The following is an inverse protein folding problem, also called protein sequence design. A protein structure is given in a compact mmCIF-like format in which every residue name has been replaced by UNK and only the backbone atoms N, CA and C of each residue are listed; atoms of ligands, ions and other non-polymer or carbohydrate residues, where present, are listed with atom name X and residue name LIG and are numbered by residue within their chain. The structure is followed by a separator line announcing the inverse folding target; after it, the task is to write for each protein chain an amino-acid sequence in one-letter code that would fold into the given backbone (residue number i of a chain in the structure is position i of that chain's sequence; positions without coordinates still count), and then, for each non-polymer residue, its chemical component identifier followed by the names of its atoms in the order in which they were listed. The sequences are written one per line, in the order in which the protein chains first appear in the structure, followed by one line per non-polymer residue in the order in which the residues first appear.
data_IF_191336672390
#
_entry.id   IF_191336672390
#
_cell.length_a   1.000
_cell.length_b   1.000
_cell.length_c   1.000
_cell.angle_alpha   90.00
_cell.angle_beta   90.00
_cell.angle_gamma   90.00
#
_symmetry.space_group_name_H-M   'P 1'
#
loop_
_entity.id
_entity.type
_entity.pdbx_description
1 polymer ?
#
# COMPACT_ATOMS: atom_id res chain seq x y z
N UNK A 1 17.00 26.04 41.27
CA UNK A 1 16.20 26.81 40.06
C UNK A 1 16.44 26.02 38.71
N UNK A 2 16.17 25.28 38.46
CA UNK A 2 16.20 24.71 36.78
C UNK A 2 15.72 25.48 35.61
N UNK A 3 17.10 26.56 35.26
CA UNK A 3 16.69 26.96 34.24
C UNK A 3 16.15 26.87 33.04
N UNK A 4 14.85 26.52 33.16
CA UNK A 4 13.95 25.78 31.61
C UNK A 4 14.83 27.53 30.52
N UNK A 5 15.87 26.48 29.62
CA UNK A 5 15.86 27.54 28.35
C UNK A 5 14.83 27.17 27.86
N UNK A 6 14.24 28.86 27.63
CA UNK A 6 13.43 29.32 27.20
C UNK A 6 13.91 29.13 25.25
N UNK A 7 13.68 27.98 24.45
CA UNK A 7 14.18 27.80 23.36
C UNK A 7 13.85 29.21 22.28
N UNK A 8 14.58 29.82 21.84
CA UNK A 8 14.21 31.03 20.98
C UNK A 8 13.24 29.95 20.01
N UNK A 9 11.90 31.28 19.72
CA UNK A 9 11.38 30.49 18.66
C UNK A 9 11.94 30.83 17.19
N UNK A 10 11.61 29.66 16.16
CA UNK A 10 12.36 29.70 14.84
C UNK A 10 12.28 31.16 14.39
N UNK A 11 13.22 31.84 13.71
CA UNK A 11 13.05 32.92 12.82
C UNK A 11 12.42 32.76 11.62
N UNK A 12 12.69 31.60 10.92
CA UNK A 12 11.92 31.50 9.65
C UNK A 12 10.20 31.35 9.84
N UNK A 13 9.65 31.47 8.74
CA UNK A 13 8.23 30.38 8.57
C UNK A 13 7.86 29.41 8.79
N UNK A 14 7.13 28.86 9.84
CA UNK A 14 6.59 27.84 9.70
C UNK A 14 6.34 26.69 8.57
N UNK A 15 5.38 27.72 7.74
CA UNK A 15 4.77 27.73 6.38
C UNK A 15 5.72 27.11 5.10
N UNK A 16 6.65 28.40 5.44
CA UNK A 16 7.36 28.10 4.33
C UNK A 16 8.39 26.94 4.28
N UNK A 17 8.32 26.28 5.74
CA UNK A 17 9.34 25.13 5.83
C UNK A 17 8.34 23.91 5.15
N UNK A 18 7.02 23.54 5.58
CA UNK A 18 5.98 22.96 4.74
C UNK A 18 5.46 22.74 3.50
N UNK A 19 5.99 24.21 3.05
CA UNK A 19 6.10 24.27 1.40
C UNK A 19 7.64 23.85 0.98
N UNK A 20 9.06 23.70 1.66
CA UNK A 20 9.79 23.29 0.81
C UNK A 20 9.91 21.65 1.00
N UNK A 21 9.16 21.16 2.16
CA UNK A 21 8.61 19.81 2.46
C UNK A 21 8.00 19.27 1.27
N UNK A 22 6.80 19.85 1.10
CA UNK A 22 5.57 19.28 -0.23
C UNK A 22 7.10 19.52 -1.56
N UNK A 23 7.18 20.60 -1.52
CA UNK A 23 7.89 20.75 -2.81
C UNK A 23 9.26 19.72 -3.32
N UNK A 24 9.63 19.31 -1.98
CA UNK A 24 10.81 17.99 -2.44
C UNK A 24 9.90 16.96 -3.13
N UNK A 25 8.75 16.62 -1.85
CA UNK A 25 8.35 15.32 -2.01
C UNK A 25 7.21 15.58 -3.98
N UNK A 26 7.36 16.34 -4.62
CA UNK A 26 6.71 16.72 -5.70
C UNK A 26 7.53 16.78 -6.40
N UNK A 27 8.78 17.02 -6.38
CA UNK A 27 9.85 16.56 -7.37
C UNK A 27 11.04 15.30 -7.15
N UNK A 28 9.84 14.40 -6.42
CA UNK A 28 10.33 13.38 -6.12
C UNK A 28 11.72 13.21 -5.21
N UNK A 29 12.64 14.26 -4.95
CA UNK A 29 13.41 14.51 -3.88
C UNK A 29 13.04 14.02 -2.79
N UNK A 30 13.31 12.48 -2.11
CA UNK A 30 12.35 12.23 -1.49
C UNK A 30 13.23 12.19 0.24
N UNK A 31 14.81 11.97 0.33
CA UNK A 31 15.80 12.08 0.78
C UNK A 31 15.41 13.28 1.27
N UNK A 32 15.68 14.40 0.60
CA UNK A 32 15.63 15.48 0.91
C UNK A 32 14.55 16.13 1.96
N UNK A 33 13.05 15.63 1.76
CA UNK A 33 11.93 15.55 2.32
C UNK A 33 12.36 14.94 3.90
N UNK A 34 12.44 13.86 3.54
CA UNK A 34 12.76 13.33 4.94
C UNK A 34 13.96 14.14 6.26
N UNK A 35 14.89 15.01 5.71
CA UNK A 35 15.32 15.81 6.32
C UNK A 35 14.94 16.89 7.03
N UNK A 36 13.08 17.42 6.67
CA UNK A 36 12.33 18.13 7.04
C UNK A 36 11.64 17.63 8.17
N UNK A 37 11.62 16.41 8.35
CA UNK A 37 10.98 15.60 9.82
C UNK A 37 11.69 16.17 11.06
N UNK A 38 10.56 16.11 11.90
CA UNK A 38 10.94 15.82 13.67
C UNK A 38 12.13 15.35 13.85
N UNK A 39 12.87 15.40 14.98
CA UNK A 39 14.16 14.40 15.57
C UNK A 39 13.06 13.64 15.87
N UNK A 40 11.59 13.59 16.55
CA UNK A 40 11.12 12.47 17.44
C UNK A 40 11.10 11.69 16.10
N UNK A 41 10.54 11.84 15.02
CA UNK A 41 9.86 11.14 14.03
C UNK A 41 10.77 10.47 13.48
N UNK A 42 12.23 11.23 12.88
CA UNK A 42 13.49 10.58 12.57
C UNK A 42 14.08 9.26 13.52
N UNK A 43 13.64 9.37 15.21
CA UNK A 43 14.07 8.36 16.03
C UNK A 43 13.04 6.95 15.64
N UNK A 44 12.18 6.94 15.28
CA UNK A 44 11.28 6.00 15.02
C UNK A 44 10.88 5.15 13.09
N UNK A 45 10.84 6.41 12.11
CA UNK A 45 10.84 6.37 11.30
C UNK A 45 11.75 6.22 10.71
N UNK A 46 12.35 4.62 10.21
CA UNK A 46 13.74 4.59 8.87
C UNK A 46 13.40 5.03 8.04
N UNK A 47 14.44 6.22 7.63
CA UNK A 47 14.92 6.98 6.21
C UNK A 47 14.37 5.89 5.12
N UNK A 48 15.13 4.93 4.99
CA UNK A 48 14.58 3.98 4.11
C UNK A 48 13.50 3.47 3.70
N UNK A 49 12.51 3.33 5.07
CA UNK A 49 11.12 3.05 5.02
C UNK A 49 10.48 4.66 4.61
N UNK A 50 10.44 5.70 4.64
CA UNK A 50 10.15 6.70 4.61
C UNK A 50 10.18 7.09 2.99
N UNK A 51 11.13 6.80 2.53
CA UNK A 51 11.52 6.99 1.20
C UNK A 51 10.81 5.54 0.34
N UNK A 52 10.98 4.69 0.89
CA UNK A 52 10.36 3.43 0.46
C UNK A 52 8.37 3.62 -0.18
N UNK A 53 8.24 4.27 1.43
CA UNK A 53 6.81 4.84 1.33
C UNK A 53 6.68 5.46 0.37
N UNK A 54 6.67 6.84 0.12
CA UNK A 54 6.83 8.23 -0.62
C UNK A 54 7.01 7.51 -2.63
N UNK A 55 8.42 6.89 -2.66
CA UNK A 55 8.01 6.04 -4.22
C UNK A 55 7.09 5.25 -4.67
N UNK A 56 6.59 4.28 -3.46
CA UNK A 56 5.77 3.49 -3.70
C UNK A 56 3.99 4.21 -3.65
N UNK A 57 3.89 5.13 -3.08
CA UNK A 57 3.25 6.11 -2.72
C UNK A 57 2.70 6.98 -4.26
N UNK A 58 3.89 7.53 -4.64
CA UNK A 58 3.81 8.06 -6.24
C UNK A 58 3.62 7.05 -7.14
N UNK A 59 3.47 5.89 -6.98
CA UNK A 59 2.84 5.07 -8.06
C UNK A 59 1.73 4.40 -8.07
N UNK A 60 1.14 4.98 -6.73
CA UNK A 60 -0.13 4.72 -6.67
C UNK A 60 -1.36 5.74 -6.83
N UNK A 61 -0.73 7.24 -6.24
CA UNK A 61 -0.66 8.20 -6.19
C UNK A 61 0.44 9.35 -6.78
N UNK A 62 -0.23 10.12 -7.57
CA UNK A 62 0.62 11.51 -7.79
C UNK A 62 0.31 12.18 -6.94
N UNK A 63 1.31 13.31 -6.36
CA UNK A 63 1.10 14.48 -5.62
C UNK A 63 1.82 15.78 -6.78
N UNK A 64 0.52 16.33 -7.42
CA UNK A 64 0.30 17.60 -8.15
C UNK A 64 1.17 19.10 -7.94
N UNK A 65 0.01 19.58 -6.88
CA UNK A 65 0.39 20.82 -6.00
C UNK A 65 -0.08 20.04 -4.33
N UNK A 66 0.32 21.16 -3.62
CA UNK A 66 -0.61 21.53 -2.57
C UNK A 66 -0.77 23.19 -2.19
N UNK A 67 -1.89 23.35 -1.39
CA UNK A 67 -2.73 24.77 -1.14
C UNK A 67 -2.61 24.78 0.76
N UNK A 68 -1.97 25.28 0.75
CA UNK A 68 -1.82 25.35 2.76
C UNK A 68 -2.39 27.03 3.85
N UNK A 69 -2.60 26.20 4.45
CA UNK A 69 -3.88 27.28 5.60
C UNK A 69 -3.63 27.01 6.98
N UNK A 70 -2.76 28.37 7.30
CA UNK A 70 -2.89 27.92 8.55
C UNK A 70 -4.26 27.99 9.82
N UNK A 71 -4.13 26.87 10.28
CA UNK A 71 -5.56 26.57 11.36
C UNK A 71 -5.32 27.15 12.42
N UNK A 72 -4.03 26.56 13.16
CA UNK A 72 -3.61 26.51 14.92
C UNK A 72 -2.44 26.91 14.92
N UNK A 73 -2.33 27.77 16.49
CA UNK A 73 -0.80 27.80 16.50
C UNK A 73 -1.18 27.85 17.63
N UNK A 74 -0.43 26.51 18.62
CA UNK A 74 -0.52 26.58 20.17
C UNK A 74 1.22 26.25 20.96
N UNK A 75 1.78 26.86 21.28
CA UNK A 75 2.97 27.20 21.76
C UNK A 75 3.82 27.09 20.41
N UNK A 76 5.04 25.60 20.99
CA UNK A 76 5.44 25.79 19.64
C UNK A 76 5.00 24.62 18.89
N UNK A 77 4.08 24.67 18.35
CA UNK A 77 3.67 23.98 17.72
C UNK A 77 2.11 24.40 16.84
N UNK A 78 2.15 23.97 15.29
CA UNK A 78 1.50 24.97 14.45
C UNK A 78 0.81 23.72 13.54
N UNK A 79 -0.78 23.82 12.99
CA UNK A 79 -1.65 22.86 12.54
C UNK A 79 -1.99 23.57 11.26
N UNK A 80 -1.75 23.05 10.47
CA UNK A 80 -2.11 23.80 8.25
C UNK A 80 -2.93 22.62 8.23
N UNK A 81 -4.05 23.22 7.62
CA UNK A 81 -4.53 22.60 6.35
C UNK A 81 -4.21 22.74 5.46
N UNK A 82 -3.62 21.24 4.55
CA UNK A 82 -3.04 21.46 3.39
C UNK A 82 -4.20 20.52 2.36
N UNK A 83 -4.59 20.98 1.24
CA UNK A 83 -5.15 20.37 0.69
C UNK A 83 -4.35 20.15 -0.83
N UNK A 84 -4.16 18.54 -0.79
CA UNK A 84 -3.33 17.69 -1.58
C UNK A 84 -4.31 17.53 -2.96
N UNK A 85 -4.10 18.26 -4.12
CA UNK A 85 -4.28 17.83 -5.38
C UNK A 85 -3.50 16.71 -5.64
N UNK A 86 -4.19 15.05 -5.49
CA UNK A 86 -2.83 13.74 -6.26
C UNK A 86 -4.00 13.36 -7.21
N UNK A 87 -3.24 12.87 -7.97
CA UNK A 87 -3.24 12.23 -9.23
C UNK A 87 -3.12 10.76 -8.78
N UNK A 88 -5.21 10.25 -9.12
CA UNK A 88 -5.27 8.93 -8.54
C UNK A 88 -5.00 8.11 -10.01
N UNK A 89 -3.78 7.26 -10.17
CA UNK A 89 -3.78 6.25 -11.03
C UNK A 89 -5.14 5.12 -11.49
N UNK A 90 -5.37 4.24 -10.73
CA UNK A 90 -6.56 3.51 -10.95
C UNK A 90 -8.13 4.00 -11.44
N UNK A 91 -8.13 5.54 -10.88
CA UNK A 91 -9.31 6.37 -11.66
C UNK A 91 -9.10 6.88 -12.67
N UNK A 92 -7.61 6.89 -12.83
CA UNK A 92 -7.49 8.22 -13.64
C UNK A 92 -7.67 9.36 -13.80
N UNK A 93 -8.21 10.32 -12.17
CA UNK A 93 -8.13 11.44 -11.95
C UNK A 93 -7.87 11.66 -10.66
N UNK A 94 -7.67 13.51 -10.86
CA UNK A 94 -7.19 14.00 -10.21
C UNK A 94 -8.11 14.52 -8.91
N UNK A 95 -7.71 14.15 -7.60
CA UNK A 95 -8.51 14.61 -6.23
C UNK A 95 -7.94 15.37 -5.79
N UNK A 96 -8.46 16.58 -4.59
CA UNK A 96 -8.33 17.25 -3.66
C UNK A 96 -8.87 16.26 -2.35
N UNK A 97 -7.78 16.37 -1.45
CA UNK A 97 -7.99 15.85 -0.14
C UNK A 97 -7.15 16.76 0.90
N UNK A 98 -8.22 17.16 1.11
CA UNK A 98 -7.32 18.07 2.85
C UNK A 98 -7.25 17.31 3.48
N UNK A 99 -6.10 17.47 4.27
CA UNK A 99 -5.36 16.90 5.20
C UNK A 99 -4.47 17.41 6.37
N UNK A 100 -4.73 17.18 7.72
CA UNK A 100 -4.17 18.14 8.79
C UNK A 100 -2.85 17.52 8.14
N UNK A 101 -1.62 18.99 8.77
CA UNK A 101 0.01 18.85 8.93
C UNK A 101 0.09 19.61 9.86
N UNK A 102 1.49 19.17 10.95
CA UNK A 102 1.49 19.90 11.92
C UNK A 102 3.09 19.91 11.93
N UNK A 103 3.41 20.66 12.03
CA UNK A 103 4.65 21.78 11.96
C UNK A 103 5.38 21.96 13.86
N UNK A 104 6.45 21.49 13.97
CA UNK A 104 7.01 22.09 15.29
C UNK A 104 8.27 23.02 15.64
N UNK A 105 8.29 23.60 16.47
CA UNK A 105 9.71 24.07 16.74
C UNK A 105 10.56 22.83 17.60
N UNK A 106 11.76 22.42 17.31
CA UNK A 106 12.83 21.94 17.59
C UNK A 106 14.15 22.68 17.46
N UNK A 107 15.02 22.76 18.62
CA UNK A 107 16.57 22.96 18.25
C UNK A 107 16.70 24.12 17.41
N UNK A 108 14.92 25.02 17.74
CA UNK A 108 15.44 26.70 17.09
C UNK A 108 15.03 26.10 15.30
N UNK A 109 14.92 25.44 14.92
CA UNK A 109 14.15 25.10 13.73
C UNK A 109 12.94 24.70 13.63
N UNK A 110 12.04 24.78 12.64
CA UNK A 110 10.34 24.01 12.40
C UNK A 110 10.66 22.85 11.50
N UNK A 111 9.85 21.98 12.43
CA UNK A 111 10.08 20.72 11.49
C UNK A 111 8.82 20.08 11.19
N UNK A 112 8.38 19.35 10.65
CA UNK A 112 7.07 19.16 9.84
C UNK A 112 7.04 17.10 10.61
N UNK A 113 6.09 16.98 11.25
CA UNK A 113 5.62 15.89 11.92
C UNK A 113 5.27 14.92 10.54
N UNK A 114 6.15 13.61 11.06
CA UNK A 114 5.64 12.44 10.14
C UNK A 114 4.31 12.28 10.13
N UNK A 115 3.54 11.67 9.38
CA UNK A 115 2.44 11.01 9.43
C UNK A 115 1.75 9.60 9.19
N UNK A 116 1.38 8.78 10.11
CA UNK A 116 1.03 7.43 9.72
C UNK A 116 2.36 6.54 10.12
N UNK A 117 2.03 5.09 10.08
CA UNK A 117 2.93 4.13 10.78
C UNK A 117 3.34 3.87 9.16
N UNK A 118 4.50 4.10 8.84
CA UNK A 118 5.08 3.49 7.48
C UNK A 118 5.50 2.11 6.97
N UNK A 119 5.42 1.31 8.43
CA UNK A 119 5.35 -0.65 8.21
C UNK A 119 3.93 -0.57 7.73
N UNK A 120 3.05 -0.82 8.03
CA UNK A 120 1.46 -0.27 7.59
C UNK A 120 1.37 -0.01 6.24
N UNK A 121 1.67 1.32 5.75
CA UNK A 121 1.61 1.88 4.65
C UNK A 121 1.89 1.59 3.80
N UNK A 122 3.62 0.65 3.80
CA UNK A 122 4.22 0.28 2.69
C UNK A 122 3.16 -0.98 1.89
N UNK A 123 3.04 -2.50 3.58
CA UNK A 123 2.54 -3.08 2.93
C UNK A 123 1.18 -3.05 2.14
N UNK A 124 0.58 -2.08 2.34
CA UNK A 124 -0.65 -1.63 1.50
C UNK A 124 -0.61 -1.11 0.25
N UNK A 125 0.53 -0.12 -0.18
CA UNK A 125 1.17 0.41 -1.20
C UNK A 125 1.56 -0.68 -1.86
N UNK A 126 2.64 -1.39 -1.53
CA UNK A 126 3.23 -2.87 -2.38
C UNK A 126 2.19 -3.97 -2.58
N UNK A 127 1.11 -4.12 -1.55
CA UNK A 127 -0.01 -4.86 -2.48
C UNK A 127 -0.96 -4.52 -3.48
N UNK A 128 -1.17 -2.93 -3.05
CA UNK A 128 -1.99 -2.27 -4.59
C UNK A 128 -1.33 -2.61 -5.76
N UNK A 129 0.46 -1.73 -5.80
CA UNK A 129 0.81 -2.10 -7.19
C UNK A 129 0.92 -3.28 -7.59
N UNK A 130 1.00 -4.51 -6.41
CA UNK A 130 1.43 -5.98 -6.71
C UNK A 130 -0.32 -6.21 -7.20
N UNK A 131 -1.27 -5.89 -7.19
CA UNK A 131 -2.61 -5.76 -8.24
C UNK A 131 -2.80 -5.23 -9.17
N UNK A 132 -1.70 -3.80 -9.24
CA UNK A 132 -2.05 -2.96 -10.58
C UNK A 132 -1.62 -4.13 -11.44
N UNK A 133 0.21 -4.31 -11.18
CA UNK A 133 0.68 -5.40 -12.26
C UNK A 133 -0.18 -6.40 -12.34
N UNK A 134 -0.51 -7.24 -11.51
CA UNK A 134 -1.57 -8.45 -11.67
C UNK A 134 -2.51 -8.69 -12.85
N UNK A 135 -3.27 -7.14 -12.54
CA UNK A 135 -4.00 -6.96 -13.34
C UNK A 135 -4.23 -6.47 -14.81
N UNK A 136 -2.78 -5.51 -14.91
CA UNK A 136 -2.60 -4.53 -16.24
C UNK A 136 -3.36 -3.31 -16.04
N UNK A 137 -3.28 -2.78 -14.60
CA UNK A 137 -4.13 -1.57 -14.36
C UNK A 137 -3.32 -0.26 -14.34
N UNK A 138 -4.18 0.75 -14.52
CA UNK A 138 -3.23 1.79 -13.43
C UNK A 138 -2.27 2.60 -14.09
N UNK A 139 -1.85 2.59 -15.11
CA UNK A 139 -0.66 2.77 -16.41
C UNK A 139 0.40 1.56 -16.29
N UNK A 140 0.30 0.73 -15.28
CA UNK A 140 1.11 -0.56 -15.55
C UNK A 140 0.89 -1.70 -16.54
N UNK A 141 1.35 -2.34 -17.05
CA UNK A 141 1.40 -3.50 -17.78
C UNK A 141 0.96 -4.62 -17.20
N UNK A 142 0.72 -5.64 -17.94
CA UNK A 142 0.26 -6.98 -17.25
C UNK A 142 1.65 -7.73 -16.70
N UNK A 143 2.00 -7.83 -15.49
CA UNK A 143 3.65 -8.43 -15.18
C UNK A 143 3.43 -9.34 -14.52
N UNK A 144 3.07 -10.67 -14.60
CA UNK A 144 2.75 -11.42 -13.22
C UNK A 144 4.12 -11.41 -12.44
N UNK A 145 4.96 -11.73 -12.59
CA UNK A 145 6.52 -11.19 -12.08
C UNK A 145 6.63 -10.45 -10.98
N UNK A 146 6.20 -8.99 -11.86
CA UNK A 146 6.65 -7.77 -10.77
C UNK A 146 5.65 -7.80 -9.68
N UNK A 147 4.08 -8.43 -9.93
CA UNK A 147 3.38 -8.94 -8.68
C UNK A 147 3.53 -9.39 -8.30
N UNK A 148 4.15 -10.82 -8.25
CA UNK A 148 4.70 -11.73 -7.68
C UNK A 148 5.69 -11.02 -6.37
N UNK A 149 6.80 -10.59 -7.05
CA UNK A 149 7.60 -9.68 -6.10
C UNK A 149 7.15 -8.95 -5.57
N UNK A 150 5.76 -8.09 -5.37
CA UNK A 150 5.46 -6.91 -4.71
C UNK A 150 5.02 -7.84 -3.66
N UNK A 151 3.90 -8.76 -4.08
CA UNK A 151 3.32 -9.61 -3.06
C UNK A 151 3.82 -10.53 -2.17
N UNK A 152 5.16 -10.95 -2.80
CA UNK A 152 6.44 -11.54 -1.59
C UNK A 152 7.16 -10.31 -0.51
N UNK A 153 7.17 -9.27 -1.19
CA UNK A 153 7.91 -8.23 -0.09
C UNK A 153 7.19 -7.70 1.25
N UNK A 154 5.61 -8.42 0.48
CA UNK A 154 4.58 -7.50 1.57
C UNK A 154 4.58 -8.76 2.29
N UNK A 155 4.90 -9.75 2.34
CA UNK A 155 4.70 -11.43 3.02
C UNK A 155 5.63 -11.31 4.16
N UNK A 156 6.87 -10.75 3.59
CA UNK A 156 8.29 -10.61 4.04
C UNK A 156 7.98 -9.90 5.45
N UNK A 157 7.24 -8.18 4.90
CA UNK A 157 7.51 -7.66 6.07
C UNK A 157 5.97 -8.04 6.83
N UNK A 158 4.77 -8.21 6.40
CA UNK A 158 3.64 -8.69 7.26
C UNK A 158 3.94 -9.90 6.44
N UNK A 159 4.15 -11.22 7.15
CA UNK A 159 3.70 -12.40 7.26
C UNK A 159 2.41 -13.14 7.44
N UNK A 160 1.73 -12.02 8.45
CA UNK A 160 0.12 -12.07 8.17
C UNK A 160 -0.94 -11.43 7.90
N UNK A 161 -0.41 -10.67 6.63
CA UNK A 161 -1.31 -10.04 5.71
C UNK A 161 -1.39 -11.14 4.45
N UNK A 162 -2.90 -12.23 4.90
CA UNK A 162 -2.81 -13.11 4.08
C UNK A 162 -3.26 -13.10 2.91
N UNK A 163 -4.31 -11.56 2.47
CA UNK A 163 -4.20 -11.26 1.40
C UNK A 163 -3.04 -11.16 -0.03
N UNK A 164 -1.93 -10.91 1.11
CA UNK A 164 -0.98 -11.52 -0.19
C UNK A 164 -0.68 -12.70 -0.72
N UNK A 165 -1.02 -13.72 -0.13
CA UNK A 165 -0.82 -15.29 -0.44
C UNK A 165 -1.55 -15.42 -1.50
N UNK A 166 -2.61 -14.69 -1.63
CA UNK A 166 -4.17 -15.25 -2.87
C UNK A 166 -3.26 -14.59 -4.09
N UNK A 167 -3.23 -12.71 -4.10
CA UNK A 167 -2.35 -12.07 -5.07
C UNK A 167 -1.00 -13.11 -5.38
N UNK A 168 -0.29 -13.73 -4.41
CA UNK A 168 0.82 -14.07 -5.19
C UNK A 168 0.79 -15.73 -5.93
N UNK A 169 -0.53 -16.34 -5.41
CA UNK A 169 -0.75 -17.52 -5.73
C UNK A 169 -1.19 -16.77 -7.23
N UNK A 170 -2.38 -16.20 -7.61
CA UNK A 170 -2.75 -15.85 -8.99
C UNK A 170 -1.64 -15.18 -10.28
N UNK A 171 -0.62 -14.94 -9.06
CA UNK A 171 0.73 -13.96 -10.28
C UNK A 171 1.46 -15.22 -10.66
N UNK A 172 1.63 -16.83 -9.30
CA UNK A 172 2.11 -17.98 -10.07
C UNK A 172 1.01 -18.84 -10.83
N UNK A 173 0.03 -18.55 -10.98
CA UNK A 173 -1.00 -19.25 -12.05
C UNK A 173 -0.63 -18.53 -13.45
N UNK A 174 -0.43 -17.24 -13.24
CA UNK A 174 -0.01 -16.80 -14.42
C UNK A 174 1.04 -17.04 -15.46
N UNK A 175 1.70 -17.23 -14.31
CA UNK A 175 3.41 -17.54 -14.43
C UNK A 175 3.55 -19.37 -14.86
N UNK A 176 2.58 -19.91 -14.76
CA UNK A 176 2.44 -21.36 -15.18
C UNK A 176 2.64 -22.30 -13.86
N UNK A 177 3.40 -21.20 -12.59
CA UNK A 177 3.36 -21.89 -11.65
C UNK A 177 2.53 -22.63 -10.48
N UNK A 178 2.08 -23.57 -11.38
CA UNK A 178 0.86 -24.26 -10.31
C UNK A 178 0.89 -24.91 -9.49
N UNK A 179 2.11 -25.85 -9.01
CA UNK A 179 2.38 -26.52 -8.03
C UNK A 179 3.16 -25.54 -6.87
N UNK A 180 3.52 -24.32 -7.23
CA UNK A 180 3.66 -23.22 -6.29
C UNK A 180 2.54 -22.35 -5.84
N UNK A 181 1.73 -22.39 -6.52
CA UNK A 181 0.28 -21.71 -6.39
C UNK A 181 -0.15 -22.49 -4.85
N UNK A 182 -0.30 -23.59 -5.33
CA UNK A 182 -1.43 -24.52 -4.51
C UNK A 182 -1.45 -24.13 -3.10
N UNK A 183 0.12 -24.39 -2.22
CA UNK A 183 0.18 -23.80 -1.00
C UNK A 183 -0.23 -22.57 -0.49
N UNK A 184 -0.01 -21.84 -1.77
CA UNK A 184 -0.26 -20.20 -1.10
C UNK A 184 -2.05 -20.09 -1.06
N UNK A 185 -2.51 -20.52 -2.24
CA UNK A 185 -4.28 -20.51 -2.16
C UNK A 185 -4.15 -21.25 -0.92
N UNK A 186 -3.75 -22.21 -0.84
CA UNK A 186 -4.49 -22.96 0.65
C UNK A 186 -4.18 -21.99 2.00
N UNK A 187 -3.21 -21.24 2.57
CA UNK A 187 -2.89 -20.53 3.42
C UNK A 187 -4.01 -19.51 2.99
N UNK A 188 -4.54 -18.77 1.73
CA UNK A 188 -5.34 -18.16 1.77
C UNK A 188 -6.33 -18.74 2.23
N UNK A 189 -7.51 -19.62 1.74
CA UNK A 189 -8.76 -20.12 1.94
C UNK A 189 -8.77 -20.52 3.72
N UNK A 190 -7.31 -21.27 4.29
CA UNK A 190 -7.52 -21.00 5.70
C UNK A 190 -7.46 -19.78 6.48
N UNK A 191 -7.35 -18.64 5.79
CA UNK A 191 -6.82 -17.70 6.87
C UNK A 191 -7.96 -16.67 6.10
N UNK A 192 -8.91 -16.83 5.55
CA UNK A 192 -9.92 -16.11 4.93
C UNK A 192 -10.93 -16.48 6.04
N UNK A 193 -11.37 -14.73 6.06
CA UNK A 193 -12.78 -14.64 7.44
C UNK A 193 -14.39 -15.22 6.57
N UNK A 194 -14.19 -14.75 4.74
CA UNK A 194 -15.73 -14.74 4.69
C UNK A 194 -15.50 -15.94 3.21
N UNK A 195 -17.03 -16.26 3.10
CA UNK A 195 -16.69 -17.25 1.90
C UNK A 195 -16.79 -16.37 0.63
N UNK A 196 -16.83 -15.74 0.41
CA UNK A 196 -16.31 -15.10 -1.23
C UNK A 196 -14.94 -15.39 -1.20
N UNK A 197 -14.32 -15.02 -0.39
CA UNK A 197 -12.85 -14.78 -0.31
C UNK A 197 -11.92 -16.82 -0.41
N UNK A 198 -12.68 -17.42 0.58
CA UNK A 198 -12.70 -18.94 0.23
C UNK A 198 -13.29 -19.26 -0.98
N UNK A 199 -13.99 -18.71 -1.47
CA UNK A 199 -14.31 -19.09 -2.80
C UNK A 199 -13.55 -19.24 -3.75
N UNK A 200 -13.04 -17.67 -3.94
CA UNK A 200 -12.08 -17.26 -4.64
C UNK A 200 -10.69 -18.14 -4.76
N UNK A 201 -10.19 -18.36 -3.48
CA UNK A 201 -9.01 -19.27 -3.07
C UNK A 201 -9.18 -21.02 -3.33
N UNK A 202 -10.02 -21.43 -3.51
CA UNK A 202 -10.75 -22.59 -4.16
C UNK A 202 -11.00 -22.30 -5.60
N UNK A 203 -11.26 -21.90 -5.95
CA UNK A 203 -11.17 -21.49 -7.62
C UNK A 203 -9.98 -21.44 -8.15
N UNK A 204 -9.15 -20.87 -7.20
CA UNK A 204 -7.22 -20.85 -7.70
C UNK A 204 -7.46 -22.26 -7.43
N UNK A 205 -7.10 -22.87 -6.40
CA UNK A 205 -6.69 -24.13 -6.25
C UNK A 205 -7.36 -25.40 -7.26
N UNK A 206 -8.70 -25.16 -7.90
CA UNK A 206 -9.14 -26.03 -8.87
C UNK A 206 -8.36 -25.53 -10.39
N UNK A 207 -7.99 -24.33 -10.51
CA UNK A 207 -6.90 -23.61 -11.80
C UNK A 207 -6.08 -24.79 -11.28
N UNK A 208 -5.26 -25.02 -10.38
CA UNK A 208 -3.75 -25.72 -10.07
C UNK A 208 -3.83 -26.59 -10.65
N UNK A 209 -5.13 -27.54 -10.01
CA UNK A 209 -5.15 -28.93 -10.35
C UNK A 209 -5.88 -29.06 -11.40
N UNK A 210 -6.15 -28.45 -12.49
CA UNK A 210 -6.76 -28.79 -13.83
C UNK A 210 -5.60 -28.84 -14.62
N UNK A 211 -4.76 -27.46 -14.54
CA UNK A 211 -3.38 -27.17 -15.18
C UNK A 211 -2.50 -28.76 -14.61
N UNK A 212 -2.51 -29.10 -13.82
CA UNK A 212 -1.52 -30.36 -13.43
C UNK A 212 -2.06 -31.55 -13.81
N UNK A 213 -2.86 -31.55 -14.38
CA UNK A 213 -3.68 -32.79 -14.86
C UNK A 213 -4.81 -33.71 -13.83
N UNK A 214 -4.45 -33.12 -12.73
CA UNK A 214 -5.47 -33.52 -10.94
C UNK A 214 -7.04 -33.05 -11.76
N UNK A 215 -7.46 -34.05 -12.62
CA UNK A 215 -9.22 -33.31 -12.79
C UNK A 215 -10.13 -33.84 -11.57
N UNK A 216 -10.04 -34.75 -10.65
CA UNK A 216 -10.37 -34.88 -9.99
C UNK A 216 -10.78 -34.03 -8.90
N UNK A 217 -9.29 -33.75 -8.54
CA UNK A 217 -9.32 -32.92 -7.39
C UNK A 217 -9.55 -31.32 -7.69
N UNK A 218 -9.39 -31.01 -9.34
CA UNK A 218 -9.45 -29.74 -9.87
C UNK A 218 -11.08 -29.16 -9.79
N UNK A 219 -12.37 -30.48 -9.87
CA UNK A 219 -13.28 -30.76 -9.79
C UNK A 219 -14.19 -30.43 -8.32
N UNK A 220 -13.23 -31.23 -7.42
CA UNK A 220 -13.97 -31.08 -5.95
C UNK A 220 -13.48 -29.41 -5.55
N UNK A 221 -11.93 -28.64 -5.80
CA UNK A 221 -11.85 -27.23 -5.60
C UNK A 221 -12.99 -26.53 -6.27
N UNK A 222 -13.41 -26.56 -7.48
CA UNK A 222 -14.45 -26.32 -8.27
C UNK A 222 -15.64 -26.14 -7.39
N UNK A 223 -15.92 -27.44 -7.55
CA UNK A 223 -17.26 -27.88 -6.49
C UNK A 223 -17.93 -26.87 -5.42
N UNK A 224 -16.63 -27.33 -4.59
CA UNK A 224 -16.62 -26.51 -3.05
C UNK A 224 -16.58 -24.88 -3.58
N UNK A 225 -15.75 -24.21 -4.44
CA UNK A 225 -15.85 -23.08 -4.63
C UNK A 225 -17.32 -22.21 -4.84
N UNK A 226 -17.87 -23.16 -5.57
CA UNK A 226 -19.64 -22.69 -6.13
C UNK A 226 -20.57 -22.76 -4.92
N UNK A 227 -19.85 -23.75 -4.22
CA UNK A 227 -20.85 -23.96 -2.85
C UNK A 227 -20.45 -23.09 -1.79
N UNK A 228 -19.39 -22.54 -1.88
CA UNK A 228 -19.00 -21.30 -1.04
C UNK A 228 -20.07 -20.16 -1.18
N UNK A 229 -19.24 -19.96 -2.55
CA UNK A 229 -20.26 -18.75 -3.09
C UNK A 229 -21.02 -19.24 -4.57
N UNK A 230 -22.50 -18.95 -4.62
CA UNK A 230 -22.89 -19.69 -5.85
C UNK A 230 -23.05 -18.41 -6.75
N UNK A 231 -22.51 -17.20 -6.39
CA UNK A 231 -22.27 -16.25 -7.00
C UNK A 231 -21.01 -16.18 -7.83
N UNK A 232 -20.09 -16.86 -7.83
CA UNK A 232 -18.87 -16.90 -8.46
C UNK A 232 -18.97 -17.67 -9.61
N UNK A 233 -19.16 -16.81 -10.57
CA UNK A 233 -18.91 -16.96 -11.86
C UNK A 233 -17.77 -17.50 -12.77
N UNK A 234 -16.62 -17.12 -12.26
CA UNK A 234 -15.36 -17.85 -12.23
C UNK A 234 -15.85 -19.37 -12.15
N UNK A 235 -15.73 -19.92 -10.95
CA UNK A 235 -15.78 -21.05 -10.48
C UNK A 235 -16.82 -21.92 -11.02
N UNK A 236 -18.47 -21.73 -11.52
CA UNK A 236 -19.46 -22.05 -12.09
C UNK A 236 -19.00 -22.46 -13.56
N UNK A 237 -17.92 -21.66 -14.22
CA UNK A 237 -17.37 -21.82 -15.16
C UNK A 237 -16.64 -22.37 -15.54
N UNK A 238 -15.54 -22.97 -15.08
CA UNK A 238 -14.85 -24.06 -14.69
C UNK A 238 -15.21 -24.99 -14.77
N UNK A 239 -16.24 -25.11 -13.07
CA UNK A 239 -17.07 -26.46 -12.95
C UNK A 239 -17.60 -26.91 -13.99
N UNK A 240 -18.30 -26.41 -15.04
CA UNK A 240 -19.11 -27.12 -15.55
C UNK A 240 -18.00 -27.90 -16.92
N UNK A 241 -17.48 -27.48 -17.11
CA UNK A 241 -15.97 -28.22 -17.88
C UNK A 241 -16.20 -29.58 -17.70
N UNK A 242 -16.48 -30.15 -16.69
CA UNK A 242 -16.14 -31.43 -16.35
C UNK A 242 -17.41 -31.93 -15.37
N UNK A 243 -17.94 -32.50 -16.72
CA UNK A 243 -18.96 -33.37 -16.95
C UNK A 243 -19.55 -34.60 -15.97
#
# INVERSE_FOLDING_TARGET
MIATIVGCSPKDDPKETLEKYYSRIINEEYNFAYAYLSEADKKVTKRDDFILFMELDADVTGLNKVEITQVEKKGDTIVFNVVENRHDYMDEKDKDTTVKRTVVAEDGEWRVKAEGDFATLIVDRQAKIGAMYLNGTAGKALDPAKAATRFEDVLKRDPSFYPANYGLAASYVKLKKYEDAIPLATKYVESAAGNNEKSNGMNLIGICYDATGNKEKAKEAFQKAVELNPENQLAQKNLSRFK
#
